data_IF_333511848831
#
_entry.id   IF_333511848831
#
_cell.length_a   1.000
_cell.length_b   1.000
_cell.length_c   1.000
_cell.angle_alpha   90.00
_cell.angle_beta   90.00
_cell.angle_gamma   90.00
#
_symmetry.space_group_name_H-M   'P 1'
#
loop_
_entity.id
_entity.type
_entity.pdbx_description
1 polymer ?
#
# COMPACT_ATOMS: atom_id res chain seq x y z
N UNK A 1 27.74 -10.80 -9.31
CA UNK A 1 26.45 -11.40 -9.68
C UNK A 1 26.12 -12.52 -8.43
N UNK A 2 24.62 -11.51 -7.94
CA UNK A 2 24.20 -12.88 -6.97
C UNK A 2 23.28 -13.40 -7.80
N UNK A 3 23.39 -14.70 -8.07
CA UNK A 3 22.08 -15.64 -8.83
C UNK A 3 21.21 -15.70 -7.70
N UNK A 4 20.53 -14.90 -7.66
CA UNK A 4 18.85 -14.79 -6.96
C UNK A 4 18.56 -16.10 -6.92
N UNK A 5 18.87 -17.19 -6.30
CA UNK A 5 17.90 -18.10 -6.06
C UNK A 5 17.11 -17.65 -5.12
N UNK A 6 15.71 -17.76 -5.23
CA UNK A 6 14.50 -17.56 -3.77
C UNK A 6 14.88 -18.48 -2.95
N UNK A 7 15.10 -18.85 -2.10
CA UNK A 7 15.27 -19.70 -0.82
C UNK A 7 14.26 -20.62 -1.18
N UNK A 8 13.74 -21.77 -0.87
CA UNK A 8 12.55 -22.44 -1.10
C UNK A 8 12.42 -22.69 0.26
N UNK A 9 10.80 -22.88 0.47
CA UNK A 9 10.31 -22.42 2.09
C UNK A 9 10.26 -24.24 2.63
N UNK A 10 10.99 -23.65 3.92
CA UNK A 10 11.37 -24.85 4.76
C UNK A 10 9.97 -25.87 4.55
N UNK A 11 9.98 -26.70 4.47
CA UNK A 11 9.16 -27.89 4.22
C UNK A 11 8.44 -27.91 5.55
N UNK A 12 8.44 -27.67 6.69
CA UNK A 12 7.89 -27.53 7.92
C UNK A 12 6.86 -25.89 7.52
N UNK A 13 7.13 -25.11 6.73
CA UNK A 13 6.16 -23.48 6.48
C UNK A 13 5.17 -23.87 5.36
N UNK A 14 4.15 -24.31 6.29
CA UNK A 14 2.86 -24.87 5.23
C UNK A 14 1.92 -23.85 4.46
N UNK A 15 2.53 -22.86 5.79
CA UNK A 15 1.34 -21.58 6.11
C UNK A 15 1.41 -20.57 4.31
N UNK A 16 0.33 -19.87 3.85
CA UNK A 16 0.10 -19.18 3.02
C UNK A 16 1.07 -17.88 3.49
N UNK A 17 1.25 -16.73 2.29
CA UNK A 17 1.92 -15.47 3.18
C UNK A 17 0.93 -14.20 2.32
N UNK A 18 0.48 -13.30 2.82
CA UNK A 18 0.04 -12.45 2.91
C UNK A 18 0.63 -10.84 2.81
N UNK A 19 0.77 -10.12 1.92
CA UNK A 19 1.64 -8.99 2.13
C UNK A 19 0.22 -7.88 2.07
N UNK A 20 -0.49 -6.78 2.96
CA UNK A 20 -0.68 -5.96 2.98
C UNK A 20 0.18 -4.06 3.04
N UNK A 21 -0.34 -3.68 1.87
CA UNK A 21 0.14 -2.46 1.59
C UNK A 21 -1.10 -0.87 1.47
N UNK A 22 -0.46 -0.38 2.71
CA UNK A 22 -0.98 0.70 3.28
C UNK A 22 -0.83 1.65 2.26
N UNK A 23 -2.12 2.46 1.61
CA UNK A 23 -1.85 3.67 1.10
C UNK A 23 -1.23 4.49 1.77
N UNK A 24 -0.20 5.69 1.09
CA UNK A 24 0.47 6.67 1.71
C UNK A 24 0.89 7.73 0.64
N UNK A 25 0.66 7.88 -0.67
CA UNK A 25 1.67 8.74 -1.84
C UNK A 25 2.68 8.29 -1.59
N UNK A 26 4.18 9.26 -2.09
CA UNK A 26 5.42 8.75 -1.69
C UNK A 26 6.15 8.50 -0.59
N UNK A 27 5.11 7.85 0.35
CA UNK A 27 5.67 6.96 1.09
C UNK A 27 5.87 5.64 0.55
N UNK A 28 4.92 5.40 -0.21
CA UNK A 28 4.79 3.76 -0.79
C UNK A 28 6.02 3.20 -1.26
N UNK A 29 7.28 4.55 -1.42
CA UNK A 29 8.61 3.78 -1.82
C UNK A 29 9.22 2.81 -1.15
N UNK A 30 8.96 3.29 0.15
CA UNK A 30 9.14 2.15 1.14
C UNK A 30 8.73 0.68 1.35
N UNK A 31 7.63 0.77 0.62
CA UNK A 31 7.16 -0.61 0.66
C UNK A 31 7.94 -1.61 -0.44
N UNK A 32 8.22 -0.72 -1.58
CA UNK A 32 9.58 -1.26 -2.31
C UNK A 32 10.53 -2.17 -2.30
N UNK A 33 10.97 -1.48 -0.91
CA UNK A 33 12.57 -2.15 -0.45
C UNK A 33 11.84 -3.29 1.06
N UNK A 34 10.59 -3.25 1.57
CA UNK A 34 10.08 -3.90 2.22
C UNK A 34 9.90 -5.45 1.07
N UNK A 35 9.25 -5.16 -0.10
CA UNK A 35 9.41 -6.42 -1.18
C UNK A 35 10.37 -6.89 -1.41
N UNK A 36 11.39 -6.08 -1.93
CA UNK A 36 13.14 -6.62 -2.09
C UNK A 36 13.32 -7.43 -1.14
N UNK A 37 13.27 -6.95 0.09
CA UNK A 37 13.82 -7.68 1.42
C UNK A 37 12.96 -9.23 1.32
N UNK A 38 11.69 -9.04 1.08
CA UNK A 38 10.66 -10.63 1.01
C UNK A 38 10.92 -11.13 -0.22
N UNK A 39 11.44 -10.38 -1.25
CA UNK A 39 12.04 -11.35 -2.57
C UNK A 39 12.85 -12.40 -2.16
N UNK A 40 14.08 -12.19 -1.43
CA UNK A 40 14.86 -12.76 -1.23
C UNK A 40 15.03 -13.93 0.31
N UNK A 41 13.51 -13.69 0.36
CA UNK A 41 13.41 -14.49 1.53
C UNK A 41 12.16 -15.90 1.26
N UNK A 42 12.59 -16.72 2.26
CA UNK A 42 11.80 -18.18 2.60
C UNK A 42 9.86 -17.87 2.50
N UNK A 43 9.73 -16.45 2.76
CA UNK A 43 8.41 -15.48 2.91
C UNK A 43 7.99 -15.32 1.98
N UNK A 44 7.79 -15.07 0.69
CA UNK A 44 7.14 -14.95 -0.53
C UNK A 44 5.93 -14.84 -0.97
N UNK A 45 5.36 -13.61 -0.56
CA UNK A 45 4.23 -13.40 -1.03
C UNK A 45 2.67 -14.02 -2.11
N UNK A 46 1.91 -14.98 -1.74
CA UNK A 46 1.21 -15.44 -2.73
C UNK A 46 -0.41 -14.71 -2.99
N UNK A 47 -0.34 -13.84 -1.78
CA UNK A 47 -1.51 -12.78 -2.11
C UNK A 47 -0.93 -11.36 -1.61
N UNK A 48 -1.39 -10.49 -2.32
CA UNK A 48 -0.63 -9.07 -1.90
C UNK A 48 -2.36 -8.25 -2.25
N UNK A 49 -2.09 -7.20 -1.33
CA UNK A 49 -3.65 -6.45 -0.98
C UNK A 49 -2.88 -5.09 -0.88
N UNK A 50 -3.36 -4.03 -1.57
CA UNK A 50 -3.20 -2.76 -1.19
C UNK A 50 -4.31 -2.11 -1.44
N UNK A 51 -4.18 -0.32 -1.45
CA UNK A 51 -4.56 0.55 -1.10
C UNK A 51 -3.94 2.02 -1.52
N UNK A 52 -4.49 2.75 -2.90
CA UNK A 52 -3.81 4.12 -3.02
C UNK A 52 -2.30 3.69 -4.06
N UNK A 53 -1.72 4.27 -3.60
CA UNK A 53 -0.22 3.68 -4.07
C UNK A 53 0.18 1.99 -3.45
N UNK A 54 -0.34 1.84 -2.55
CA UNK A 54 0.08 0.60 -2.12
C UNK A 54 -0.78 -0.27 -3.02
N UNK A 55 -1.80 0.08 -3.69
CA UNK A 55 -2.76 -0.55 -4.90
C UNK A 55 -1.45 -1.04 -5.75
N UNK A 56 -1.01 0.26 -6.43
CA UNK A 56 0.01 0.40 -7.66
C UNK A 56 0.99 -0.35 -7.26
N UNK A 57 2.13 -0.70 -6.69
CA UNK A 57 2.80 -1.48 -5.85
C UNK A 57 2.60 -3.24 -5.93
N UNK A 58 1.32 -3.24 -5.38
CA UNK A 58 0.94 -4.65 -5.36
C UNK A 58 0.56 -5.29 -6.47
N UNK A 59 0.33 -4.60 -7.06
CA UNK A 59 -0.11 -4.74 -8.78
C UNK A 59 1.05 -4.70 -9.61
N UNK A 60 2.17 -3.89 -9.20
CA UNK A 60 3.59 -4.23 -10.24
C UNK A 60 3.74 -5.58 -9.21
N UNK A 61 4.07 -5.70 -8.06
CA UNK A 61 4.32 -7.00 -7.87
C UNK A 61 3.39 -8.11 -8.29
N UNK A 62 2.09 -8.27 -8.12
CA UNK A 62 1.57 -9.28 -9.11
C UNK A 62 1.65 -9.77 -10.36
N UNK A 63 1.77 -8.42 -11.16
CA UNK A 63 1.80 -9.07 -12.50
C UNK A 63 3.21 -8.66 -13.46
N UNK A 64 4.03 -9.15 -12.20
CA UNK A 64 5.31 -9.38 -13.17
C UNK A 64 5.97 -10.68 -12.34
N UNK A 65 6.92 -10.77 -13.32
CA UNK A 65 7.66 -12.82 -12.69
C UNK A 65 8.36 -12.27 -12.02
N UNK A 66 8.62 -13.22 -10.72
CA UNK A 66 9.55 -13.60 -9.44
C UNK A 66 10.49 -12.09 -10.09
N UNK A 67 11.46 -12.83 -10.99
CA UNK A 67 12.94 -12.56 -11.32
C UNK A 67 12.47 -10.62 -11.83
N UNK A 68 11.48 -9.97 -12.06
CA UNK A 68 11.43 -9.11 -12.27
C UNK A 68 10.74 -7.90 -11.52
N UNK A 69 9.91 -8.40 -10.66
CA UNK A 69 9.22 -7.24 -9.57
C UNK A 69 10.13 -6.07 -9.23
N UNK A 70 10.86 -6.92 -8.30
CA UNK A 70 12.07 -5.84 -7.80
C UNK A 70 12.56 -4.27 -8.68
N UNK A 71 13.07 -5.12 -9.89
CA UNK A 71 13.43 -4.08 -11.05
C UNK A 71 12.22 -3.20 -11.32
N UNK A 72 10.87 -3.42 -11.50
CA UNK A 72 9.60 -3.23 -12.22
C UNK A 72 9.40 -1.81 -11.36
N UNK A 73 9.32 -2.59 -9.87
CA UNK A 73 8.78 -1.36 -8.53
C UNK A 73 10.28 -0.63 -8.85
N UNK A 74 11.47 -0.35 -8.89
CA UNK A 74 12.25 0.57 -8.94
C UNK A 74 12.24 1.47 -10.32
N UNK A 75 12.12 0.68 -11.17
CA UNK A 75 11.39 1.39 -12.99
C UNK A 75 10.33 2.52 -12.54
N UNK A 76 9.85 1.87 -11.91
CA UNK A 76 8.19 2.60 -11.31
C UNK A 76 8.52 4.18 -10.04
N UNK A 77 9.35 3.81 -9.44
CA UNK A 77 9.38 4.98 -8.48
C UNK A 77 10.54 5.71 -8.91
N UNK A 78 11.37 5.28 -9.64
CA UNK A 78 12.61 6.13 -10.68
C UNK A 78 12.08 7.06 -11.27
N UNK A 79 10.61 6.50 -12.21
CA UNK A 79 9.83 7.22 -13.53
C UNK A 79 9.48 8.26 -12.78
N UNK A 80 8.46 7.80 -12.02
CA UNK A 80 7.58 9.34 -11.38
C UNK A 80 8.08 10.01 -10.54
N UNK A 81 9.44 9.82 -9.74
CA UNK A 81 10.34 10.43 -9.16
C UNK A 81 11.13 11.27 -9.75
N UNK A 82 11.46 11.09 -11.05
CA UNK A 82 12.59 11.92 -12.07
C UNK A 82 12.05 13.53 -11.86
N UNK A 83 12.90 13.92 -11.93
CA UNK A 83 13.61 15.63 -11.48
C UNK A 83 12.41 16.10 -12.66
N UNK A 84 11.65 17.09 -12.60
CA UNK A 84 10.77 17.54 -14.24
C UNK A 84 11.82 18.85 -14.61
N UNK A 85 13.08 19.42 -13.97
CA UNK A 85 13.75 20.30 -14.11
C UNK A 85 15.16 20.55 -14.26
N UNK A 86 15.42 20.56 -15.22
CA UNK A 86 16.85 21.37 -15.54
C UNK A 86 17.70 21.98 -14.40
N UNK A 87 17.01 22.54 -13.02
CA UNK A 87 17.84 23.02 -11.96
C UNK A 87 18.04 22.45 -11.21
N UNK A 88 17.85 20.73 -10.73
CA UNK A 88 18.22 20.21 -9.68
C UNK A 88 19.56 20.12 -9.53
N UNK A 89 20.45 20.44 -10.45
CA UNK A 89 22.41 19.94 -10.27
C UNK A 89 23.28 20.75 -9.65
N UNK A 90 22.44 22.21 -9.23
CA UNK A 90 23.34 22.89 -8.76
C UNK A 90 23.27 23.14 -6.83
N UNK A 91 22.52 22.84 -6.65
CA UNK A 91 22.60 23.18 -4.91
C UNK A 91 22.58 21.70 -3.84
N UNK A 92 24.03 21.96 -3.70
CA UNK A 92 24.31 21.13 -2.92
C UNK A 92 24.57 22.10 -1.36
N UNK A 93 24.00 21.82 -0.37
CA UNK A 93 23.91 22.63 0.41
C UNK A 93 22.66 22.07 1.60
N UNK A 94 22.82 23.17 2.93
CA UNK A 94 21.94 22.95 4.04
C UNK A 94 20.97 23.09 3.57
N UNK A 95 20.19 23.49 2.93
CA UNK A 95 18.58 23.83 2.51
C UNK A 95 17.32 22.13 2.01
N UNK A 96 17.94 21.65 2.76
CA UNK A 96 17.20 20.21 2.22
C UNK A 96 15.49 20.56 2.70
N UNK A 97 15.15 21.25 3.48
CA UNK A 97 13.59 21.41 3.79
C UNK A 97 13.05 22.24 2.45
N UNK A 98 14.12 23.49 2.19
CA UNK A 98 13.29 23.97 1.31
C UNK A 98 13.54 23.32 -0.26
N UNK A 99 14.27 22.30 -0.53
CA UNK A 99 14.15 21.42 -1.72
C UNK A 99 12.86 20.65 -1.51
N UNK A 100 12.62 20.13 -0.67
CA UNK A 100 11.40 19.27 -0.32
C UNK A 100 10.15 20.21 -1.08
N UNK A 101 10.19 21.45 -0.13
CA UNK A 101 8.91 22.65 -0.18
C UNK A 101 9.50 22.65 -1.83
N UNK A 102 10.12 22.77 -2.58
CA UNK A 102 10.21 23.14 -3.67
C UNK A 102 9.78 22.07 -4.74
N UNK A 103 10.55 20.95 -4.19
CA UNK A 103 9.82 19.44 -5.22
C UNK A 103 8.35 19.10 -4.66
N UNK A 104 8.05 19.65 -3.75
CA UNK A 104 6.50 19.59 -3.49
C UNK A 104 5.63 20.37 -4.11
N UNK A 105 6.07 21.63 -4.06
CA UNK A 105 5.38 22.77 -4.80
C UNK A 105 5.41 22.38 -6.96
N UNK A 106 6.71 21.82 -7.32
CA UNK A 106 6.70 21.58 -8.93
C UNK A 106 5.95 20.36 -9.34
N UNK A 107 5.92 19.59 -7.72
CA UNK A 107 4.85 18.50 -8.25
C UNK A 107 3.73 18.90 -8.16
N UNK A 108 3.18 19.92 -7.79
CA UNK A 108 1.34 20.82 -7.58
C UNK A 108 1.19 21.07 -8.79
N UNK A 109 2.17 22.27 -9.15
CA UNK A 109 2.24 23.05 -10.64
C UNK A 109 2.19 22.38 -11.67
N UNK A 110 3.68 21.45 -11.95
CA UNK A 110 3.67 20.87 -13.27
C UNK A 110 3.32 19.51 -13.48
N UNK A 111 3.37 18.78 -12.49
CA UNK A 111 2.53 17.63 -12.20
C UNK A 111 3.28 16.08 -11.98
N UNK A 112 3.17 15.36 -11.94
CA UNK A 112 4.31 14.32 -12.13
C UNK A 112 4.56 13.33 -13.32
N UNK A 113 5.89 13.32 -14.16
CA UNK A 113 5.64 12.34 -15.41
C UNK A 113 5.61 10.74 -15.20
N UNK A 114 4.25 10.45 -16.14
CA UNK A 114 3.94 9.07 -15.61
C UNK A 114 2.97 8.84 -14.59
N UNK A 115 2.60 10.50 -13.87
CA UNK A 115 2.02 9.54 -13.18
C UNK A 115 0.53 10.80 -13.42
N UNK A 116 0.73 11.96 -13.17
CA UNK A 116 -0.77 12.74 -13.25
C UNK A 116 -0.20 14.39 -13.69
N UNK A 117 -0.67 15.03 -14.47
CA UNK A 117 -0.87 16.08 -14.79
C UNK A 117 -1.91 17.29 -14.52
N UNK A 118 -1.56 18.53 -14.09
CA UNK A 118 -2.39 19.88 -13.98
C UNK A 118 -3.51 19.48 -15.41
N UNK A 119 -4.19 20.18 -14.70
CA UNK A 119 -5.55 20.67 -15.49
C UNK A 119 -4.96 22.03 -16.33
N UNK A 120 -5.28 22.55 -17.75
CA UNK A 120 -4.97 23.61 -18.22
C UNK A 120 -5.66 24.33 -18.08
N UNK A 121 -5.95 25.89 -18.25
CA UNK A 121 -6.89 26.65 -17.82
C UNK A 121 -8.14 26.51 -18.71
N UNK A 122 -8.24 26.38 -19.84
CA UNK A 122 -9.22 26.37 -20.95
C UNK A 122 -9.82 24.95 -19.87
N UNK A 123 -9.66 23.84 -19.52
CA UNK A 123 -10.49 22.80 -19.13
C UNK A 123 -11.25 23.21 -17.71
N UNK A 124 -11.14 24.33 -17.21
CA UNK A 124 -11.96 25.07 -16.18
C UNK A 124 -13.11 25.85 -16.59
N UNK A 125 -13.46 26.35 -18.25
CA UNK A 125 -13.81 26.83 -18.63
C UNK A 125 -14.71 26.15 -19.85
N UNK A 126 -14.33 24.79 -20.16
CA UNK A 126 -15.11 23.80 -20.85
C UNK A 126 -16.90 23.89 -19.85
N UNK A 127 -17.59 23.16 -21.01
CA UNK A 127 -18.76 23.24 -20.45
C UNK A 127 -19.27 21.72 -19.49
N UNK A 128 -18.16 21.21 -19.88
CA UNK A 128 -17.68 19.56 -18.70
C UNK A 128 -17.45 20.17 -17.16
N UNK A 129 -17.40 20.55 -16.26
CA UNK A 129 -17.34 21.08 -15.11
C UNK A 129 -16.22 20.34 -14.58
N UNK A 130 -14.72 20.23 -14.68
CA UNK A 130 -13.39 19.92 -14.38
C UNK A 130 -13.75 19.34 -12.51
N UNK A 131 -13.99 18.18 -12.30
CA UNK A 131 -14.55 17.25 -11.12
C UNK A 131 -13.06 17.25 -10.72
N UNK A 132 -12.12 17.61 -10.95
CA UNK A 132 -10.53 17.47 -10.28
C UNK A 132 -9.58 18.03 -10.74
N UNK A 133 -8.70 18.53 -9.78
CA UNK A 133 -7.21 19.45 -10.12
C UNK A 133 -6.51 19.02 -11.21
N UNK A 134 -5.79 17.31 -11.40
CA UNK A 134 -5.08 16.78 -12.38
C UNK A 134 -6.27 15.75 -13.28
N UNK A 135 -5.12 15.57 -14.11
CA UNK A 135 -5.55 14.19 -15.11
C UNK A 135 -4.58 13.38 -14.58
N UNK A 136 -5.31 12.14 -15.06
CA UNK A 136 -4.21 10.63 -14.38
C UNK A 136 -4.07 9.66 -15.58
N UNK A 137 -4.32 10.03 -16.53
CA UNK A 137 -3.78 9.61 -18.21
C UNK A 137 -2.97 8.91 -18.09
N UNK A 138 -1.77 9.74 -17.63
CA UNK A 138 0.03 9.30 -17.61
C UNK A 138 -0.23 8.05 -17.49
N UNK A 139 -0.51 7.62 -15.81
CA UNK A 139 -0.74 6.32 -14.89
C UNK A 139 -1.28 5.37 -15.44
N UNK A 140 -2.63 5.56 -16.76
CA UNK A 140 -2.97 4.56 -17.37
C UNK A 140 -2.03 3.58 -18.27
N UNK A 141 -1.03 4.28 -18.99
CA UNK A 141 0.38 4.06 -19.70
C UNK A 141 1.04 3.63 -19.01
N UNK A 142 1.38 4.37 -17.96
CA UNK A 142 2.56 3.68 -16.73
C UNK A 142 2.22 2.35 -16.51
N UNK A 143 1.12 2.36 -16.10
CA UNK A 143 0.66 0.44 -15.44
C UNK A 143 0.46 -0.04 -16.75
N UNK A 144 0.01 0.03 -17.81
CA UNK A 144 0.10 -0.92 -18.69
C UNK A 144 1.30 -1.45 -18.99
N UNK A 145 2.64 -0.65 -19.52
CA UNK A 145 4.10 -1.08 -20.33
C UNK A 145 4.53 -1.92 -18.75
N UNK A 146 4.08 -1.16 -17.29
CA UNK A 146 5.08 -1.96 -16.23
C UNK A 146 4.37 -2.67 -15.43
N UNK A 147 3.11 -3.23 -15.70
CA UNK A 147 1.92 -4.66 -15.26
C UNK A 147 1.58 -5.49 -16.37
N UNK A 148 1.80 -6.66 -16.14
CA UNK A 148 1.26 -7.92 -17.04
C UNK A 148 -0.15 -8.08 -16.66
N UNK A 149 -0.97 -7.08 -17.05
CA UNK A 149 -2.38 -7.91 -16.65
C UNK A 149 -3.02 -8.92 -16.70
N UNK A 150 -2.44 -9.88 -17.98
CA UNK A 150 -3.14 -11.16 -18.36
C UNK A 150 -1.92 -12.38 -17.39
N UNK A 151 -0.82 -12.37 -17.15
CA UNK A 151 -0.57 -12.31 -15.56
C UNK A 151 -1.18 -12.39 -14.57
N UNK A 152 -1.66 -11.70 -14.16
CA UNK A 152 -2.62 -11.22 -12.85
C UNK A 152 -3.94 -12.14 -13.27
N UNK A 153 -4.71 -11.74 -13.87
CA UNK A 153 -5.91 -12.77 -14.00
C UNK A 153 -5.51 -14.39 -14.74
N UNK A 154 -4.30 -14.66 -15.10
CA UNK A 154 -4.29 -15.69 -15.71
C UNK A 154 -4.10 -17.07 -14.91
N UNK A 155 -2.33 -16.88 -14.50
CA UNK A 155 -1.53 -17.49 -13.99
C UNK A 155 -1.54 -18.18 -12.29
N UNK A 156 -2.67 -17.29 -12.00
CA UNK A 156 -2.88 -17.37 -10.54
C UNK A 156 -1.69 -17.97 -9.63
N UNK A 157 -0.30 -17.19 -10.10
CA UNK A 157 1.09 -17.75 -8.97
C UNK A 157 0.58 -16.21 -7.60
N UNK A 158 -0.06 -15.32 -7.78
CA UNK A 158 -0.27 -14.47 -6.93
C UNK A 158 -1.87 -13.87 -7.51
N UNK A 159 -2.40 -13.37 -5.81
CA UNK A 159 -3.68 -13.10 -5.94
C UNK A 159 -2.88 -11.77 -5.61
N UNK A 160 -3.86 -10.69 -6.45
CA UNK A 160 -4.16 -9.35 -6.28
C UNK A 160 -5.70 -8.64 -5.73
N UNK A 161 -5.61 -8.24 -4.27
CA UNK A 161 -6.64 -7.36 -3.98
C UNK A 161 -6.55 -5.80 -3.92
N UNK A 162 -7.22 -4.88 -4.50
CA UNK A 162 -7.49 -3.48 -4.99
C UNK A 162 -8.51 -3.17 -4.15
N UNK A 163 -8.98 -2.08 -3.07
CA UNK A 163 -9.74 -1.38 -2.97
C UNK A 163 -10.13 0.14 -3.52
N UNK A 164 -11.51 -0.15 -3.08
CA UNK A 164 -12.04 1.54 -3.97
C UNK A 164 -13.41 1.78 -3.38
N UNK A 165 -13.49 3.13 -3.11
CA UNK A 165 -15.07 3.50 -2.78
C UNK A 165 -15.75 4.02 -3.79
N UNK A 166 -16.69 3.39 -3.98
CA UNK A 166 -18.07 3.67 -4.65
C UNK A 166 -18.72 4.90 -4.55
N UNK A 167 -18.57 5.97 -5.47
CA UNK A 167 -18.29 7.43 -5.17
C UNK A 167 -20.21 7.66 -4.94
N UNK A 168 -21.17 6.79 -5.63
CA UNK A 168 -22.20 7.18 -5.44
C UNK A 168 -22.90 6.95 -4.51
N UNK A 169 -22.49 5.72 -3.89
CA UNK A 169 -22.95 4.59 -2.74
C UNK A 169 -21.95 4.98 -1.85
N UNK A 170 -20.80 5.26 -1.90
CA UNK A 170 -19.94 5.45 -0.23
C UNK A 170 -19.62 3.69 0.11
N UNK A 171 -20.23 3.09 -0.71
CA UNK A 171 -20.06 1.57 -0.40
C UNK A 171 -17.79 1.55 -0.95
N UNK A 172 -17.70 0.42 0.20
CA UNK A 172 -15.97 0.11 -0.41
C UNK A 172 -15.86 -1.35 -0.79
N UNK A 173 -15.38 -1.15 -2.14
CA UNK A 173 -15.47 -2.46 -2.90
C UNK A 173 -13.61 -2.43 -2.59
N UNK A 174 -13.84 -3.65 -2.93
CA UNK A 174 -12.38 -4.38 -3.30
C UNK A 174 -12.85 -5.40 -4.13
N UNK A 175 -11.84 -4.98 -6.22
CA UNK A 175 -11.22 -5.68 -6.71
C UNK A 175 -10.32 -6.75 -6.21
N UNK A 176 -10.90 -8.11 -6.54
CA UNK A 176 -9.99 -9.21 -6.71
C UNK A 176 -9.96 -10.41 -7.61
N UNK A 177 -8.58 -10.61 -7.75
CA UNK A 177 -8.33 -11.26 -9.22
C UNK A 177 -8.69 -12.70 -9.59
N UNK A 178 -9.22 -13.17 -7.87
CA UNK A 178 -9.94 -14.52 -7.79
C UNK A 178 -11.54 -14.31 -8.31
N UNK A 179 -11.69 -13.49 -8.55
CA UNK A 179 -13.60 -12.60 -8.77
C UNK A 179 -13.83 -12.33 -9.60
N UNK A 180 -12.86 -11.50 -10.13
CA UNK A 180 -13.10 -10.67 -11.00
C UNK A 180 -11.71 -10.59 -12.46
N UNK A 181 -12.24 -10.07 -13.60
CA UNK A 181 -10.90 -9.87 -14.31
C UNK A 181 -10.17 -8.58 -13.63
N UNK A 182 -8.98 -8.50 -13.47
CA UNK A 182 -8.54 -7.10 -13.01
C UNK A 182 -7.94 -6.18 -14.21
N UNK A 183 -8.21 -4.68 -14.28
CA UNK A 183 -7.94 -3.95 -15.37
C UNK A 183 -7.01 -2.71 -14.18
N UNK A 184 -6.19 -2.37 -15.25
CA UNK A 184 -6.11 -0.54 -15.34
C UNK A 184 -6.60 0.28 -14.18
N UNK A 185 -7.85 0.14 -15.09
CA UNK A 185 -8.64 0.98 -14.18
C UNK A 185 -9.05 0.96 -12.40
N UNK A 186 -9.02 -0.26 -12.01
CA UNK A 186 -9.15 -0.97 -10.83
C UNK A 186 -8.11 -0.39 -10.21
N UNK A 187 -6.88 -0.26 -10.21
CA UNK A 187 -5.79 -0.11 -9.90
C UNK A 187 -5.96 1.34 -9.76
N UNK A 188 -6.25 1.77 -10.96
CA UNK A 188 -6.35 3.55 -10.93
C UNK A 188 -7.54 4.39 -9.95
N UNK A 189 -8.81 3.23 -9.96
CA UNK A 189 -9.63 4.05 -8.83
C UNK A 189 -9.58 4.00 -7.37
N UNK A 190 -8.56 2.83 -7.33
CA UNK A 190 -8.11 2.72 -5.88
C UNK A 190 -7.20 4.08 -5.23
N UNK A 191 -6.56 4.51 -6.28
CA UNK A 191 -5.31 5.80 -6.19
C UNK A 191 -6.24 7.33 -6.46
N UNK A 192 -7.52 6.90 -6.54
CA UNK A 192 -7.85 7.84 -7.12
C UNK A 192 -8.79 9.62 -6.09
N UNK A 193 -7.59 9.84 -5.05
CA UNK A 193 -7.79 10.69 -4.77
C UNK A 193 -8.75 11.97 -4.65
N UNK A 194 -10.08 12.15 -3.71
CA UNK A 194 -10.46 13.99 -4.75
C UNK A 194 -10.07 14.54 -3.83
N UNK A 195 -9.77 15.63 -3.95
CA UNK A 195 -10.28 16.16 -5.50
C UNK A 195 -9.31 16.51 -6.61
N UNK A 196 -8.00 15.79 -6.09
CA UNK A 196 -6.92 15.88 -6.56
C UNK A 196 -6.87 14.97 -7.88
N UNK A 197 -7.51 13.80 -8.21
CA UNK A 197 -7.65 13.17 -9.30
C UNK A 197 -9.59 12.94 -9.37
N UNK A 198 -9.35 12.73 -10.71
CA UNK A 198 -11.04 12.34 -11.37
C UNK A 198 -11.19 11.08 -10.46
N UNK A 199 -12.75 10.82 -10.41
CA UNK A 199 -13.01 9.69 -10.35
C UNK A 199 -12.80 8.72 -11.63
N UNK A 200 -12.69 6.97 -11.29
CA UNK A 200 -12.39 6.05 -12.37
C UNK A 200 -13.58 5.41 -12.64
N UNK A 201 -14.48 5.64 -13.92
CA UNK A 201 -15.17 4.94 -13.98
C UNK A 201 -14.81 3.73 -14.36
N UNK A 202 -15.65 2.51 -13.64
CA UNK A 202 -16.34 0.78 -13.58
C UNK A 202 -16.86 0.54 -14.00
N UNK A 203 -17.14 -0.02 -15.36
CA UNK A 203 -18.96 -1.15 -15.95
C UNK A 203 -20.19 -0.05 -15.10
N UNK A 204 -19.93 1.55 -15.63
CA UNK A 204 -20.86 2.31 -15.41
C UNK A 204 -21.21 3.16 -14.27
N UNK A 205 -20.11 2.14 -13.36
CA UNK A 205 -19.78 3.13 -11.58
C UNK A 205 -18.98 3.82 -11.23
N UNK A 206 -18.91 4.86 -10.83
CA UNK A 206 -17.30 5.96 -10.71
C UNK A 206 -16.86 5.57 -8.86
N UNK A 207 -15.79 5.25 -9.44
CA UNK A 207 -14.72 4.78 -7.95
C UNK A 207 -13.66 6.11 -7.22
N UNK A 208 -13.68 6.63 -6.24
CA UNK A 208 -12.50 7.01 -5.51
C UNK A 208 -11.54 6.40 -4.75
N UNK A 209 -10.01 7.23 -3.92
CA UNK A 209 -9.27 6.28 -3.77
C UNK A 209 -9.82 5.31 -2.72
N UNK A 210 -9.26 4.34 -2.02
CA UNK A 210 -9.96 3.42 -0.87
C UNK A 210 -9.73 3.83 0.64
N UNK A 211 -8.47 4.98 0.13
CA UNK A 211 -8.24 5.64 1.63
C UNK A 211 -9.16 6.36 2.24
N UNK A 212 -10.38 6.71 1.61
CA UNK A 212 -11.51 8.00 1.94
C UNK A 212 -11.91 6.90 2.73
N UNK A 213 -11.89 5.44 3.25
CA UNK A 213 -13.02 4.36 3.84
C UNK A 213 -11.87 3.73 4.90
N UNK A 214 -10.92 3.06 4.38
CA UNK A 214 -10.27 2.06 4.48
C UNK A 214 -8.67 2.43 3.63
N UNK A 215 -7.83 2.43 4.78
CA UNK A 215 -6.17 3.05 4.33
C UNK A 215 -5.62 1.58 3.87
N UNK A 216 -5.83 0.34 5.10
CA UNK A 216 -5.36 -0.79 4.63
C UNK A 216 -5.96 -2.30 5.00
N UNK A 217 -5.78 -2.89 3.52
CA UNK A 217 -6.76 -4.07 3.34
C UNK A 217 -6.31 -5.15 4.41
N UNK A 218 -6.41 -5.07 5.36
CA UNK A 218 -5.96 -6.65 6.82
C UNK A 218 -7.14 -6.61 6.88
N UNK A 219 -8.06 -5.83 7.07
CA UNK A 219 -9.66 -7.01 7.52
C UNK A 219 -10.40 -8.69 6.12
N UNK A 220 -9.74 -7.33 4.61
CA UNK A 220 -9.94 -8.47 3.82
C UNK A 220 -9.74 -9.44 3.41
N UNK A 221 -7.89 -9.49 4.01
CA UNK A 221 -7.46 -10.66 3.82
C UNK A 221 -7.09 -11.70 5.02
N UNK A 222 -7.82 -11.53 6.14
CA UNK A 222 -8.23 -11.95 7.57
C UNK A 222 -9.08 -12.61 7.43
N UNK A 223 -10.64 -12.04 6.85
CA UNK A 223 -11.79 -12.50 6.88
C UNK A 223 -12.26 -13.26 5.59
N UNK A 224 -11.61 -13.05 4.92
CA UNK A 224 -11.80 -13.78 3.89
C UNK A 224 -11.54 -15.63 3.96
N UNK A 225 -13.58 -16.09 3.53
CA UNK A 225 -13.99 -17.45 3.68
C UNK A 225 -12.94 -18.48 2.40
N UNK A 226 -13.25 -19.69 2.52
CA UNK A 226 -12.66 -20.16 3.50
C UNK A 226 -10.99 -19.68 4.47
N UNK A 227 -11.06 -19.47 5.02
CA UNK A 227 -9.98 -18.99 6.30
C UNK A 227 -9.01 -20.45 6.14
N UNK A 228 -7.67 -19.72 5.71
CA UNK A 228 -6.54 -20.67 5.95
C UNK A 228 -5.74 -20.06 7.10
N UNK A 229 -4.63 -21.16 7.22
CA UNK A 229 -3.68 -20.58 8.26
C UNK A 229 -2.71 -19.73 7.23
N UNK A 230 -2.72 -18.72 7.61
CA UNK A 230 -1.72 -17.33 7.05
C UNK A 230 -0.97 -16.47 7.59
N UNK A 231 0.24 -16.50 7.63
CA UNK A 231 1.59 -15.72 7.97
C UNK A 231 1.09 -13.93 7.07
N UNK A 232 1.08 -12.96 7.98
CA UNK A 232 0.49 -11.77 6.97
C UNK A 232 1.79 -10.27 7.29
N UNK A 233 2.44 -10.40 6.21
CA UNK A 233 2.70 -8.57 6.40
C UNK A 233 2.14 -7.45 6.48
N UNK A 234 2.56 -6.39 7.08
CA UNK A 234 1.69 -5.49 7.08
C UNK A 234 2.84 -4.61 6.74
N UNK A 235 2.61 -3.39 5.94
CA UNK A 235 3.62 -2.35 5.89
C UNK A 235 2.59 -0.89 6.28
N UNK A 236 2.56 -0.41 7.34
CA UNK A 236 2.69 0.71 7.29
C UNK A 236 2.98 1.93 7.28
N UNK A 237 2.69 3.00 6.53
CA UNK A 237 3.11 4.04 6.45
C UNK A 237 3.35 5.42 7.25
N UNK A 238 2.36 5.48 8.12
CA UNK A 238 1.59 6.18 8.57
C UNK A 238 1.93 5.78 10.55
N UNK A 239 2.50 6.80 10.88
CA UNK A 239 2.75 6.01 12.44
C UNK A 239 1.41 6.94 13.39
N UNK A 240 1.30 5.23 13.74
CA UNK A 240 -0.06 5.88 15.08
C UNK A 240 0.49 6.66 16.54
N UNK A 241 2.09 6.69 16.42
CA UNK A 241 2.28 7.40 17.52
C UNK A 241 3.13 8.08 16.49
N UNK A 242 3.46 9.23 17.75
CA UNK A 242 4.45 10.59 16.94
C UNK A 242 4.12 11.83 18.31
N UNK A 243 4.96 13.26 18.44
CA UNK A 243 5.45 14.20 18.98
C UNK A 243 4.09 14.76 18.84
N UNK A 244 4.22 15.45 20.03
CA UNK A 244 2.92 16.55 19.74
C UNK A 244 3.63 17.86 19.10
N UNK A 245 3.31 18.29 17.94
CA UNK A 245 3.54 19.61 16.91
C UNK A 245 3.45 20.53 17.87
N UNK A 246 4.65 21.06 17.22
CA UNK A 246 5.24 22.67 17.79
C UNK A 246 4.85 23.54 16.86
N UNK A 247 4.37 23.59 15.83
CA UNK A 247 4.42 24.62 14.78
C UNK A 247 3.19 23.65 13.61
N UNK A 248 2.76 24.66 12.71
CA UNK A 248 1.44 24.54 11.88
C UNK A 248 2.08 23.34 11.14
N UNK A 249 2.83 23.24 9.92
CA UNK A 249 3.43 21.88 9.41
C UNK A 249 3.21 20.51 9.73
N UNK A 250 3.82 20.45 11.30
CA UNK A 250 3.64 19.36 11.79
C UNK A 250 2.58 19.12 12.83
N UNK A 251 1.48 20.10 12.78
CA UNK A 251 -0.05 20.10 12.85
C UNK A 251 -0.72 19.38 11.82
N UNK A 252 -0.16 19.41 10.67
CA UNK A 252 -0.86 18.85 9.07
C UNK A 252 -0.39 17.45 9.15
N UNK A 253 0.87 16.94 9.28
CA UNK A 253 1.55 15.85 8.87
C UNK A 253 0.34 15.49 10.40
N UNK A 254 0.58 15.62 11.52
CA UNK A 254 0.45 14.36 12.62
C UNK A 254 -1.24 14.50 12.43
N UNK A 255 -2.06 15.22 11.96
CA UNK A 255 -3.40 15.05 11.74
C UNK A 255 -3.89 13.86 10.56
N UNK A 256 -2.97 13.74 9.40
CA UNK A 256 -2.53 13.20 8.50
C UNK A 256 -2.38 11.60 8.99
N UNK A 257 -1.26 11.62 9.31
CA UNK A 257 -0.95 10.47 10.58
C UNK A 257 -2.02 9.59 11.21
N UNK A 258 -2.73 10.38 12.38
CA UNK A 258 -3.36 9.96 12.92
C UNK A 258 -4.95 8.99 12.40
N UNK A 259 -4.77 9.85 11.26
CA UNK A 259 -6.16 9.67 10.21
C UNK A 259 -5.81 8.30 9.62
N UNK A 260 -4.80 8.17 9.26
CA UNK A 260 -4.74 7.16 8.61
C UNK A 260 -4.16 5.98 8.84
N UNK A 261 -3.38 5.96 10.26
CA UNK A 261 -2.57 5.01 10.83
C UNK A 261 -3.59 4.35 12.37
N UNK A 262 -5.33 5.16 12.19
CA UNK A 262 -6.13 4.98 13.36
C UNK A 262 -6.82 4.08 12.98
N UNK A 263 -7.40 3.88 11.70
CA UNK A 263 -8.53 2.69 11.28
C UNK A 263 -7.22 1.23 11.20
N UNK A 264 -5.93 1.60 10.92
CA UNK A 264 -4.98 0.27 10.88
C UNK A 264 -5.07 -0.42 12.27
N UNK A 265 -4.85 0.45 13.01
CA UNK A 265 -5.28 0.16 14.38
C UNK A 265 -6.13 -0.55 15.20
N UNK A 266 -7.35 -0.71 14.82
CA UNK A 266 -8.47 -1.03 15.66
C UNK A 266 -8.94 -2.46 14.75
N UNK A 267 -8.11 -2.69 13.36
CA UNK A 267 -7.99 -3.70 12.51
C UNK A 267 -7.02 -5.09 13.12
N UNK A 268 -5.76 -4.10 13.56
CA UNK A 268 -4.41 -5.03 14.14
C UNK A 268 -4.91 -5.67 15.28
N UNK A 269 -5.74 -4.92 16.38
CA UNK A 269 -5.76 -5.02 17.53
C UNK A 269 -7.30 -6.79 17.53
N UNK A 270 -7.68 -6.44 16.71
CA UNK A 270 -8.61 -7.60 16.45
C UNK A 270 -8.14 -8.91 16.40
N UNK A 271 -7.27 -8.90 15.51
CA UNK A 271 -6.27 -9.69 14.80
C UNK A 271 -5.11 -10.03 16.08
N UNK A 272 -4.92 -9.72 16.55
CA UNK A 272 -3.82 -9.78 17.91
C UNK A 272 -4.25 -10.63 19.30
N UNK A 273 -6.29 -9.92 19.36
CA UNK A 273 -6.51 -10.89 20.76
C UNK A 273 -6.13 -12.17 20.41
N UNK A 274 -6.74 -12.88 19.07
CA UNK A 274 -7.16 -14.16 18.72
C UNK A 274 -5.20 -14.76 18.55
N UNK A 275 -4.52 -14.41 18.52
CA UNK A 275 -3.49 -15.53 18.40
C UNK A 275 -1.75 -15.33 19.22
N UNK A 276 -2.33 -15.78 20.52
CA UNK A 276 -1.27 -15.01 21.85
C UNK A 276 -0.19 -15.49 22.02
N UNK A 277 0.53 -16.89 21.17
CA UNK A 277 1.40 -17.49 22.21
C UNK A 277 3.07 -17.48 21.28
N UNK A 278 3.01 -17.57 20.00
CA UNK A 278 4.08 -17.87 19.34
C UNK A 278 4.75 -16.44 18.29
N UNK A 279 4.08 -15.27 19.05
CA UNK A 279 5.12 -14.42 18.35
C UNK A 279 6.27 -13.51 18.62
N UNK A 280 7.39 -14.03 19.56
CA UNK A 280 8.46 -13.70 19.69
C UNK A 280 9.37 -14.01 18.55
N UNK A 281 9.79 -15.02 18.46
CA UNK A 281 10.51 -15.61 18.12
C UNK A 281 10.91 -15.05 16.11
N UNK A 282 10.30 -14.97 15.62
CA UNK A 282 10.29 -14.29 13.99
C UNK A 282 10.70 -12.99 13.53
N UNK A 283 9.94 -12.24 14.92
CA UNK A 283 10.03 -11.00 14.75
C UNK A 283 11.54 -10.54 14.71
N UNK A 284 12.73 -10.91 15.04
CA UNK A 284 13.92 -10.08 15.04
C UNK A 284 14.19 -10.00 13.87
N UNK A 285 14.48 -11.44 13.13
CA UNK A 285 15.45 -11.45 12.21
C UNK A 285 14.96 -11.05 10.91
N UNK A 286 13.79 -11.02 10.39
CA UNK A 286 13.04 -10.51 9.56
C UNK A 286 13.11 -8.83 9.10
N UNK A 287 12.90 -8.32 10.46
CA UNK A 287 12.67 -6.86 10.86
C UNK A 287 14.09 -5.64 10.18
N UNK A 288 15.37 -6.79 10.42
CA UNK A 288 16.27 -6.09 10.21
C UNK A 288 17.03 -6.44 9.41
N UNK A 289 16.59 -7.48 8.65
CA UNK A 289 17.47 -7.44 6.79
C UNK A 289 16.40 -6.31 6.16
N UNK A 290 14.81 -5.98 6.32
CA UNK A 290 14.06 -5.17 5.84
C UNK A 290 14.35 -3.65 5.56
N UNK A 291 14.82 -3.36 6.78
CA UNK A 291 14.66 -2.05 7.84
C UNK A 291 16.36 -1.88 6.90
N UNK A 292 17.27 -2.57 6.38
CA UNK A 292 18.55 -2.55 6.20
C UNK A 292 18.44 -2.32 4.28
N UNK A 293 17.74 -3.13 3.36
CA UNK A 293 17.54 -3.14 2.23
C UNK A 293 16.49 -2.06 1.64
N UNK A 294 15.42 -1.38 2.53
CA UNK A 294 14.50 0.01 2.67
C UNK A 294 15.08 0.93 2.34
N UNK A 295 16.51 0.85 3.26
CA UNK A 295 17.79 2.30 3.13
C UNK A 295 17.82 2.63 1.60
N UNK A 296 18.38 1.47 1.04
CA UNK A 296 19.13 1.24 -0.05
C UNK A 296 18.04 1.75 -1.36
N UNK A 297 16.67 1.13 -1.55
CA UNK A 297 16.00 1.61 -2.30
C UNK A 297 15.61 3.29 -2.56
N UNK A 298 15.39 3.12 -1.01
CA UNK A 298 15.08 5.07 -0.88
C UNK A 298 16.87 5.96 -1.53
N UNK A 299 17.56 5.33 -1.22
CA UNK A 299 18.72 6.28 -1.83
C UNK A 299 19.04 5.92 -2.92
N UNK A 300 18.37 5.12 -3.96
CA UNK A 300 18.35 5.26 -5.29
C UNK A 300 17.23 6.08 -5.86
N UNK A 301 15.95 6.59 -4.76
CA UNK A 301 14.76 6.74 -5.60
C UNK A 301 14.78 8.13 -4.96
N UNK A 302 16.50 9.11 -5.08
CA UNK A 302 16.49 10.47 -4.37
C UNK A 302 16.44 10.79 -2.93
N UNK A 303 17.19 12.20 -2.62
CA UNK A 303 17.45 12.62 -1.15
C UNK A 303 15.79 13.27 -0.59
N UNK A 304 14.71 13.41 -1.23
CA UNK A 304 13.62 13.87 -1.08
C UNK A 304 12.80 12.93 -0.06
N UNK A 305 13.17 11.70 0.16
CA UNK A 305 12.56 10.94 0.56
C UNK A 305 13.20 10.30 2.18
N UNK A 306 14.05 10.41 2.81
CA UNK A 306 15.33 10.21 3.06
C UNK A 306 14.41 10.52 4.44
N UNK A 307 14.07 11.88 4.64
CA UNK A 307 13.11 12.10 6.02
C UNK A 307 11.96 11.93 6.02
N UNK A 308 11.55 11.85 5.12
CA UNK A 308 9.84 11.13 5.67
C UNK A 308 9.99 9.41 5.63
N UNK A 309 11.15 8.60 5.11
CA UNK A 309 11.61 7.23 5.29
C UNK A 309 12.19 7.69 7.04
N UNK A 310 12.50 8.50 7.65
CA UNK A 310 13.17 8.05 9.30
C UNK A 310 11.79 8.08 10.15
N UNK A 311 10.45 9.09 9.50
CA UNK A 311 9.64 8.38 10.24
C UNK A 311 8.50 7.47 10.03
N UNK A 312 8.93 6.97 8.70
CA UNK A 312 7.54 5.86 8.15
C UNK A 312 8.04 4.61 8.92
N UNK A 313 6.72 3.95 9.65
CA UNK A 313 7.00 3.56 10.46
C UNK A 313 6.72 1.45 10.38
N UNK A 314 6.90 0.85 11.17
CA UNK A 314 7.00 -0.21 11.27
C UNK A 314 6.23 -1.64 10.52
N UNK A 315 6.89 -2.15 10.08
CA UNK A 315 6.39 -3.64 9.53
C UNK A 315 5.76 -4.01 10.60
N UNK A 316 4.47 -4.87 10.67
CA UNK A 316 3.71 -5.57 11.57
C UNK A 316 3.82 -7.01 11.21
N UNK A 317 4.10 -8.50 11.91
CA UNK A 317 4.19 -9.25 11.00
C UNK A 317 2.61 -9.86 11.60
N UNK A 318 1.79 -10.62 11.31
CA UNK A 318 0.51 -11.19 12.02
C UNK A 318 0.25 -12.43 11.47
N UNK A 319 0.15 -13.39 12.42
CA UNK A 319 -0.47 -15.27 11.94
C UNK A 319 -1.94 -15.22 12.24
N UNK A 320 -2.60 -15.44 10.93
CA UNK A 320 -4.14 -15.87 11.43
C UNK A 320 -4.26 -17.82 11.09
N UNK A 321 -4.62 -17.99 12.01
CA UNK A 321 -5.15 -19.55 12.25
C UNK A 321 -6.01 -20.14 11.49
N UNK A 322 -6.16 -21.07 10.78
CA UNK A 322 -6.99 -21.72 9.96
C UNK A 322 -8.61 -21.71 11.21
N UNK A 323 -9.50 -21.81 10.78
CA UNK A 323 -10.61 -21.81 10.88
C UNK A 323 -10.83 -23.64 11.96
N UNK A 324 -11.46 -23.49 13.23
CA UNK A 324 -11.48 -24.68 13.44
C UNK A 324 -12.67 -25.26 12.33
N UNK A 325 -13.07 -26.45 11.95
CA UNK A 325 -14.12 -26.82 11.26
C UNK A 325 -15.29 -27.10 12.38
N UNK A 326 -16.47 -26.63 11.71
CA UNK A 326 -17.78 -26.06 12.55
C UNK A 326 -18.20 -27.96 12.61
N UNK A 327 -17.79 -27.86 14.17
CA UNK A 327 -18.26 -29.29 14.73
C UNK A 327 -17.97 -29.82 16.21
N UNK A 328 -16.95 -28.68 16.65
CA UNK A 328 -16.72 -28.47 18.30
C UNK A 328 -17.30 -27.52 19.00
N UNK A 329 -18.65 -27.47 19.00
CA UNK A 329 -18.86 -26.25 20.20
C UNK A 329 -18.00 -26.43 21.41
N UNK A 330 -17.52 -25.48 21.73
CA UNK A 330 -17.08 -25.15 23.15
C UNK A 330 -18.14 -24.89 24.36
N UNK A 331 -17.61 -26.02 25.20
CA UNK A 331 -18.53 -26.50 26.81
C UNK A 331 -18.99 -24.88 26.69
N UNK A 332 -20.11 -24.70 27.25
CA UNK A 332 -20.23 -23.48 27.98
C UNK A 332 -19.83 -23.32 29.26
N UNK A 333 -19.50 -22.22 29.46
CA UNK A 333 -19.11 -21.84 30.85
C UNK A 333 -20.33 -21.69 31.60
N UNK A 334 -20.61 -22.22 32.36
CA UNK A 334 -21.99 -21.68 33.78
C UNK A 334 -21.65 -20.35 34.26
N UNK A 335 -22.59 -19.72 34.51
CA UNK A 335 -22.73 -18.90 35.44
C UNK A 335 -21.82 -17.47 35.57
N UNK A 336 -21.51 -16.27 34.67
CA UNK A 336 -21.65 -14.99 34.92
C UNK A 336 -22.77 -14.33 35.29
N UNK A 337 -22.55 -14.03 36.69
CA UNK A 337 -24.21 -13.66 37.35
C UNK A 337 -24.69 -12.34 35.75
N UNK A 338 -26.15 -11.53 36.35
CA UNK A 338 -26.52 -10.70 35.38
C UNK A 338 -26.07 -9.48 36.34
N UNK A 339 -25.42 -8.55 35.84
CA UNK A 339 -25.47 -7.02 36.36
C UNK A 339 -25.65 -5.88 35.35
N UNK A 340 -26.52 -6.20 34.79
CA UNK A 340 -27.91 -4.92 34.64
C UNK A 340 -29.16 -4.98 34.85
N UNK A 341 -29.43 -4.76 36.08
CA UNK A 341 -30.75 -4.36 36.13
C UNK A 341 -30.46 -3.12 37.28
N UNK A 342 -30.82 -1.99 37.13
CA UNK A 342 -30.62 -0.70 38.12
C UNK A 342 -30.70 0.08 36.99
#
# INVERSE_FOLDING_TARGET
MNDGITPARPVSYDKKVGLVLQGGGALGSYQGGVYEALSVSEYLPDWVAGISIGAINAAVIAGNAPEHRVQRLRTFWEEITAPTSLWHSALDGPIVEWQQWAGALTALMFGQPGFFEPRKPHDWFSSNQSVSYYKTSALKSTLERLIDFDRINHTKEMRLSVGAVNVRTGHFDYFDSEKITIRPEHVMASGAIPPGFPPIEIDGEQYWDGGLFSNTPLAYMVDYYPRRSRLIFQVDVFPAHGRAPTNLAEVTERDKDIRYSSRTHCDSRVVSQQSGRQRRRMRCNARSKVERNSVEMISSAGRANRTAFLQASKMRISEVPASRPLGQVAPQRPDAPDLWRG
#
